data_IF_620849566970
#
_entry.id   IF_620849566970
#
_cell.length_a   1.000
_cell.length_b   1.000
_cell.length_c   1.000
_cell.angle_alpha   90.00
_cell.angle_beta   90.00
_cell.angle_gamma   90.00
#
_symmetry.space_group_name_H-M   'P 1'
#
loop_
_entity.id
_entity.type
_entity.pdbx_description
1 polymer ?
#
# COMPACT_ATOMS: atom_id res chain seq x y z
N UNK A 1 15.56 10.98 11.84
CA UNK A 1 14.46 12.55 10.88
C UNK A 1 14.72 13.30 12.30
N UNK A 2 13.77 14.66 11.74
CA UNK A 2 13.37 15.44 12.87
C UNK A 2 11.73 14.94 13.45
N UNK A 3 10.99 14.88 14.45
CA UNK A 3 10.16 14.65 14.79
C UNK A 3 8.43 14.81 13.98
N UNK A 4 8.65 15.95 13.27
CA UNK A 4 7.62 16.61 12.39
C UNK A 4 7.37 15.38 11.28
N UNK A 5 8.51 15.25 10.75
CA UNK A 5 9.02 14.33 9.70
C UNK A 5 8.89 12.85 10.03
N UNK A 6 8.99 12.45 11.20
CA UNK A 6 8.40 11.39 11.39
C UNK A 6 6.73 10.94 11.36
N UNK A 7 6.36 12.47 11.89
CA UNK A 7 4.72 12.43 12.09
C UNK A 7 3.94 12.38 10.74
N UNK A 8 5.12 13.06 9.49
CA UNK A 8 4.45 13.17 8.58
C UNK A 8 4.72 11.56 7.98
N UNK A 9 5.46 10.82 7.50
CA UNK A 9 5.93 9.57 7.13
C UNK A 9 4.85 8.39 7.66
N UNK A 10 4.71 8.66 8.61
CA UNK A 10 3.58 7.92 9.71
C UNK A 10 1.84 8.39 8.66
N UNK A 11 1.43 9.43 8.58
CA UNK A 11 0.67 9.71 8.05
C UNK A 11 0.52 9.65 6.16
N UNK A 12 1.02 9.33 5.51
CA UNK A 12 1.79 9.10 4.53
C UNK A 12 1.35 7.17 4.51
N UNK A 13 1.81 6.88 5.26
CA UNK A 13 2.17 5.14 5.51
C UNK A 13 0.76 4.61 5.72
N UNK A 14 0.31 5.66 6.77
CA UNK A 14 -1.67 5.11 6.56
C UNK A 14 -2.43 5.35 5.23
N UNK A 15 -1.85 6.20 4.72
CA UNK A 15 -2.52 6.31 3.39
C UNK A 15 -2.38 5.16 2.51
N UNK A 16 -1.41 5.20 2.04
CA UNK A 16 -0.88 4.16 1.73
C UNK A 16 -1.39 2.66 1.80
N UNK A 17 -1.50 2.03 3.35
CA UNK A 17 -1.84 0.92 3.87
C UNK A 17 -3.70 1.05 3.49
N UNK A 18 -4.27 2.19 3.04
CA UNK A 18 -5.67 2.23 3.44
C UNK A 18 -5.70 1.74 1.76
N UNK A 19 -5.01 2.58 0.91
CA UNK A 19 -5.27 2.51 -0.53
C UNK A 19 -4.70 0.71 -0.79
N UNK A 20 -3.86 0.21 0.06
CA UNK A 20 -3.59 -0.88 -0.26
C UNK A 20 -4.82 -2.02 0.03
N UNK A 21 -5.26 -1.92 1.00
CA UNK A 21 -6.53 -2.75 1.23
C UNK A 21 -7.93 -2.31 0.57
N UNK A 22 -8.39 -0.94 0.13
CA UNK A 22 -8.90 -1.05 -0.85
C UNK A 22 -8.83 -1.50 -2.34
N UNK A 23 -7.45 -1.49 -2.98
CA UNK A 23 -6.89 -2.15 -4.07
C UNK A 23 -6.96 -3.74 -3.96
N UNK A 24 -6.75 -4.41 -3.32
CA UNK A 24 -6.82 -5.92 -2.66
C UNK A 24 -8.30 -6.16 -2.85
N UNK A 25 -9.30 -5.38 -2.10
CA UNK A 25 -10.79 -5.54 -1.96
C UNK A 25 -11.00 -5.65 -3.33
N UNK A 26 -10.83 -4.29 -4.15
CA UNK A 26 -11.17 -4.35 -5.55
C UNK A 26 -10.64 -5.08 -6.60
N UNK A 27 -9.56 -6.21 -6.44
CA UNK A 27 -8.98 -7.12 -7.12
C UNK A 27 -9.71 -8.24 -7.07
N UNK A 28 -10.27 -8.38 -5.58
CA UNK A 28 -11.28 -9.78 -5.74
C UNK A 28 -12.52 -9.80 -5.76
N UNK A 29 -13.51 -8.57 -6.07
CA UNK A 29 -14.31 -7.97 -6.59
C UNK A 29 -15.07 -8.36 -7.85
N UNK A 30 -14.12 -8.28 -8.57
CA UNK A 30 -13.75 -8.13 -10.00
C UNK A 30 -12.92 -9.58 -10.50
N UNK A 31 -12.25 -10.51 -9.51
CA UNK A 31 -11.66 -11.40 -9.84
C UNK A 31 -12.71 -12.55 -10.70
N UNK A 32 -13.80 -12.46 -10.44
CA UNK A 32 -14.78 -13.55 -10.49
C UNK A 32 -15.53 -12.90 -12.35
N UNK A 33 -15.12 -11.93 -12.38
CA UNK A 33 -16.18 -11.27 -13.77
C UNK A 33 -15.04 -10.64 -14.92
N UNK A 34 -13.53 -10.57 -14.57
CA UNK A 34 -12.62 -9.74 -15.04
C UNK A 34 -11.39 -10.86 -14.74
N UNK A 35 -10.40 -11.53 -14.47
CA UNK A 35 -9.67 -12.33 -14.22
C UNK A 35 -7.91 -11.56 -14.32
N UNK A 36 -8.17 -10.89 -15.57
CA UNK A 36 -6.96 -9.89 -16.22
C UNK A 36 -6.95 -8.45 -15.55
N UNK A 37 -8.01 -7.63 -15.28
CA UNK A 37 -7.97 -6.65 -14.54
C UNK A 37 -8.17 -6.67 -13.15
N UNK A 38 -8.43 -8.04 -13.02
CA UNK A 38 -8.28 -8.22 -11.61
C UNK A 38 -6.52 -8.28 -11.07
N UNK A 39 -6.22 -9.00 -11.97
CA UNK A 39 -4.69 -9.61 -11.62
C UNK A 39 -3.84 -7.92 -11.88
N UNK A 40 -3.86 -7.11 -12.48
CA UNK A 40 -3.06 -5.50 -12.93
C UNK A 40 -3.58 -5.07 -11.47
N UNK A 41 -4.84 -4.94 -11.02
CA UNK A 41 -4.93 -4.30 -9.49
C UNK A 41 -4.04 -4.48 -8.68
N UNK A 42 -4.24 -6.23 -8.62
CA UNK A 42 -3.61 -6.76 -7.52
C UNK A 42 -1.79 -6.68 -7.51
N UNK A 43 -1.18 -6.38 -8.70
CA UNK A 43 -0.12 -6.20 -9.37
C UNK A 43 0.16 -5.12 -8.38
N UNK A 44 -0.74 -4.06 -9.13
CA UNK A 44 -0.69 -2.45 -8.09
C UNK A 44 -1.06 -2.50 -7.15
N UNK A 45 -1.47 -3.23 -6.41
CA UNK A 45 -1.82 -3.50 -4.68
C UNK A 45 0.02 -4.26 -4.31
N UNK A 46 0.24 -4.80 -4.97
CA UNK A 46 1.62 -5.56 -4.38
C UNK A 46 2.97 -4.49 -4.34
N UNK A 47 3.22 -3.50 -5.54
CA UNK A 47 3.77 -2.59 -5.66
C UNK A 47 4.05 -1.45 -4.36
N UNK A 48 2.37 -1.37 -3.93
CA UNK A 48 2.19 -0.06 -2.83
C UNK A 48 2.50 -1.05 -1.64
N UNK A 49 2.37 -2.42 -1.27
CA UNK A 49 2.65 -3.17 -0.16
C UNK A 49 3.98 -3.24 -0.04
N UNK A 50 5.15 -2.96 -1.10
CA UNK A 50 6.29 -3.08 -1.18
C UNK A 50 7.03 -1.43 -0.71
N UNK A 51 6.25 -0.81 -1.11
CA UNK A 51 6.68 0.86 -0.62
C UNK A 51 6.45 0.99 0.61
N UNK A 52 5.10 0.04 1.11
CA UNK A 52 4.84 0.06 2.69
C UNK A 52 5.71 -0.35 3.68
N UNK A 53 6.27 -1.64 3.08
CA UNK A 53 7.09 -2.16 3.99
C UNK A 53 8.67 -1.42 4.00
N UNK A 54 8.81 -1.16 2.71
CA UNK A 54 10.21 -0.12 2.83
C UNK A 54 9.92 1.20 3.79
N UNK A 55 9.05 1.98 3.45
CA UNK A 55 8.78 2.87 4.48
C UNK A 55 8.44 2.46 6.00
N UNK A 56 8.22 1.73 6.04
CA UNK A 56 8.23 0.78 7.65
C UNK A 56 9.64 0.50 8.23
N UNK A 57 10.25 0.09 7.20
CA UNK A 57 11.19 -0.44 7.46
C UNK A 57 12.35 1.08 7.81
N UNK A 58 12.29 2.10 7.13
CA UNK A 58 13.00 3.68 7.31
C UNK A 58 12.66 3.96 8.42
N UNK A 59 11.75 3.87 8.98
CA UNK A 59 10.90 4.48 10.08
C UNK A 59 11.52 3.51 11.61
N UNK A 60 11.73 2.46 11.07
CA UNK A 60 12.03 1.49 12.25
C UNK A 60 13.66 1.84 12.97
N UNK A 61 14.03 2.58 11.87
CA UNK A 61 15.43 2.40 11.72
C UNK A 61 16.15 3.88 11.89
N UNK A 62 15.56 4.75 11.62
CA UNK A 62 15.16 6.30 11.72
C UNK A 62 15.24 7.41 12.80
#
# INVERSE_FOLDING_TARGET
MTDIQIAEQERLLIKKERRYSELMRKSFEISLRNRERANEIHSKAKKLYHEIMETRRRLEYA
#
